data_IF_574692217321
#
_entry.id   IF_574692217321
#
_cell.length_a   1.000
_cell.length_b   1.000
_cell.length_c   1.000
_cell.angle_alpha   90.00
_cell.angle_beta   90.00
_cell.angle_gamma   90.00
#
_symmetry.space_group_name_H-M   'P 1'
#
loop_
_entity.id
_entity.type
_entity.pdbx_description
1 polymer ?
#
# COMPACT_ATOMS: atom_id res chain seq x y z
N UNK A 1 19.40 13.33 -18.48
CA UNK A 1 18.14 13.70 -18.94
C UNK A 1 17.46 12.81 -17.92
N UNK A 2 16.55 13.24 -16.85
CA UNK A 2 15.70 12.10 -16.18
C UNK A 2 14.55 11.96 -17.00
N UNK A 3 14.26 10.73 -17.04
CA UNK A 3 12.74 10.15 -17.78
C UNK A 3 11.39 10.34 -16.64
N UNK A 4 10.76 11.59 -16.59
CA UNK A 4 9.56 11.70 -16.18
C UNK A 4 8.84 10.77 -16.85
N UNK A 5 8.38 9.30 -15.93
CA UNK A 5 7.49 9.02 -16.91
C UNK A 5 6.31 9.29 -16.18
N UNK A 6 5.54 10.15 -17.39
CA UNK A 6 4.18 10.80 -17.66
C UNK A 6 3.10 9.79 -17.66
N UNK A 7 2.40 8.60 -16.69
CA UNK A 7 1.32 8.23 -16.55
C UNK A 7 0.30 9.07 -17.20
N UNK A 8 -0.01 8.53 -18.20
CA UNK A 8 -1.32 9.54 -18.85
C UNK A 8 -2.59 8.95 -18.20
N UNK A 9 -3.64 9.48 -17.46
CA UNK A 9 -4.46 9.76 -17.18
C UNK A 9 -5.33 9.75 -18.18
N UNK A 10 -6.41 8.57 -17.96
CA UNK A 10 -7.88 8.85 -18.49
C UNK A 10 -8.35 9.40 -17.60
N UNK A 11 -9.40 10.71 -17.90
CA UNK A 11 -10.16 11.24 -17.23
C UNK A 11 -11.65 10.98 -16.99
N UNK A 12 -11.82 10.09 -17.87
CA UNK A 12 -13.30 9.91 -17.66
C UNK A 12 -14.03 8.32 -18.39
N UNK A 13 -13.41 7.34 -19.02
CA UNK A 13 -13.53 6.51 -19.05
C UNK A 13 -14.37 5.46 -18.56
N UNK A 14 -15.67 5.24 -18.78
CA UNK A 14 -16.06 3.70 -17.48
C UNK A 14 -15.33 3.16 -17.42
N UNK A 15 -14.33 2.40 -18.10
CA UNK A 15 -13.07 1.41 -17.85
C UNK A 15 -12.31 2.13 -16.65
N UNK A 16 -11.95 3.19 -16.97
CA UNK A 16 -10.85 4.37 -15.57
C UNK A 16 -11.93 3.86 -14.84
N UNK A 17 -13.34 4.17 -14.58
CA UNK A 17 -13.92 4.17 -13.57
C UNK A 17 -13.53 3.19 -12.60
N UNK A 18 -13.90 2.25 -13.75
CA UNK A 18 -14.20 0.62 -12.62
C UNK A 18 -13.06 0.11 -11.97
N UNK A 19 -11.49 0.71 -12.90
CA UNK A 19 -10.82 0.56 -12.34
C UNK A 19 -10.17 1.00 -10.81
N UNK A 20 -10.51 2.36 -10.71
CA UNK A 20 -10.80 3.29 -9.75
C UNK A 20 -11.71 2.84 -8.59
N UNK A 21 -12.98 2.52 -9.20
CA UNK A 21 -13.82 1.61 -7.69
C UNK A 21 -13.12 0.58 -7.39
N UNK A 22 -12.47 -0.25 -8.42
CA UNK A 22 -11.27 -1.40 -7.63
C UNK A 22 -10.48 -1.23 -6.82
N UNK A 23 -9.82 -0.28 -7.15
CA UNK A 23 -8.62 0.26 -6.81
C UNK A 23 -8.95 0.74 -5.24
N UNK A 24 -10.14 1.55 -4.57
CA UNK A 24 -10.62 1.92 -4.02
C UNK A 24 -11.21 0.94 -2.76
N UNK A 25 -12.22 0.16 -3.62
CA UNK A 25 -12.64 -1.17 -2.83
C UNK A 25 -11.70 -2.01 -2.36
N UNK A 26 -10.73 -2.17 -2.83
CA UNK A 26 -9.32 -2.94 -2.19
C UNK A 26 -8.81 -2.53 -1.13
N UNK A 27 -8.40 -1.26 -1.44
CA UNK A 27 -7.59 -0.01 -0.05
C UNK A 27 -8.68 -0.27 1.09
N UNK A 28 -9.91 -0.31 0.48
CA UNK A 28 -11.17 -0.23 1.66
C UNK A 28 -11.10 -1.70 2.45
N UNK A 29 -10.89 -2.97 2.01
CA UNK A 29 -10.74 -4.30 2.50
C UNK A 29 -9.22 -4.59 3.04
N UNK A 30 -8.31 -4.09 2.75
CA UNK A 30 -7.48 -3.87 3.49
C UNK A 30 -7.33 -3.50 5.04
N UNK A 31 -7.76 -1.99 5.09
CA UNK A 31 -8.49 -1.63 6.39
C UNK A 31 -9.27 -2.11 7.14
N UNK A 32 -10.52 -2.42 6.70
CA UNK A 32 -11.06 -3.51 7.03
C UNK A 32 -10.32 -4.77 7.93
N UNK A 33 -9.66 -5.11 7.34
CA UNK A 33 -8.95 -6.66 7.81
C UNK A 33 -7.60 -6.30 8.64
N UNK A 34 -6.94 -4.93 8.63
CA UNK A 34 -6.65 -3.96 9.38
C UNK A 34 -7.00 -4.18 10.94
N UNK A 35 -8.46 -3.73 10.66
CA UNK A 35 -9.71 -3.29 11.42
C UNK A 35 -10.01 -4.54 12.88
N UNK A 36 -9.89 -5.74 11.61
CA UNK A 36 -10.35 -7.49 12.48
C UNK A 36 -8.88 -7.75 13.17
N UNK A 37 -8.11 -7.37 12.59
CA UNK A 37 -6.33 -7.78 13.58
C UNK A 37 -6.36 -7.48 15.02
N UNK A 38 -7.09 -5.81 14.42
CA UNK A 38 -6.86 -5.31 16.00
C UNK A 38 -8.00 -5.58 16.59
N UNK A 39 -9.05 -6.38 16.82
CA UNK A 39 -9.64 -6.88 17.30
C UNK A 39 -9.99 -8.51 17.88
N UNK A 40 -9.26 -8.87 17.01
CA UNK A 40 -9.02 -10.64 16.79
C UNK A 40 -8.46 -10.97 18.24
N UNK A 41 -9.16 -11.70 19.17
CA UNK A 41 -8.38 -12.64 20.29
C UNK A 41 -7.30 -13.13 19.36
N UNK A 42 -5.87 -13.59 20.37
CA UNK A 42 -4.57 -14.13 19.73
C UNK A 42 -4.83 -15.85 20.00
N UNK A 43 -5.97 -16.43 20.71
CA UNK A 43 -6.11 -17.43 20.48
C UNK A 43 -7.84 -18.00 20.48
N UNK A 44 -8.46 -18.86 20.68
CA UNK A 44 -9.31 -19.36 20.44
C UNK A 44 -9.61 -20.71 20.88
N UNK A 45 -11.27 -20.85 21.33
CA UNK A 45 -10.89 -22.80 22.19
C UNK A 45 -11.33 -23.16 21.26
N UNK A 46 -10.24 -24.51 21.13
CA UNK A 46 -10.44 -25.75 20.74
C UNK A 46 -11.35 -26.66 20.49
N UNK A 47 -11.84 -26.42 22.23
CA UNK A 47 -12.27 -27.21 22.94
C UNK A 47 -12.08 -27.79 24.27
N UNK A 48 -12.13 -28.96 25.14
CA UNK A 48 -12.18 -28.98 26.25
C UNK A 48 -10.58 -30.60 26.12
N UNK A 49 -9.72 -30.20 26.97
CA UNK A 49 -9.23 -32.47 26.66
C UNK A 49 -10.13 -32.93 27.77
N UNK A 50 -9.18 -34.11 28.20
CA UNK A 50 -9.77 -35.09 28.82
C UNK A 50 -9.60 -34.70 30.38
N UNK A 51 -8.95 -33.56 30.95
CA UNK A 51 -8.96 -33.54 32.09
C UNK A 51 -9.79 -31.63 32.13
N UNK A 52 -10.33 -31.31 31.40
CA UNK A 52 -11.43 -30.33 31.31
C UNK A 52 -10.78 -29.03 31.09
N UNK A 53 -9.66 -29.16 30.81
CA UNK A 53 -8.57 -28.04 30.42
C UNK A 53 -9.25 -27.38 28.96
N UNK A 54 -9.03 -25.80 28.96
CA UNK A 54 -9.31 -25.60 27.51
C UNK A 54 -8.12 -25.71 26.95
N UNK A 55 -7.80 -26.15 25.59
CA UNK A 55 -7.29 -26.39 24.67
C UNK A 55 -7.11 -25.22 23.53
N UNK A 56 -5.73 -24.38 23.80
CA UNK A 56 -6.03 -23.02 22.84
C UNK A 56 -5.50 -23.08 21.50
N UNK A 57 -5.91 -22.73 20.38
CA UNK A 57 -5.95 -22.74 19.48
C UNK A 57 -5.30 -21.66 18.47
N UNK A 58 -4.39 -20.97 17.94
CA UNK A 58 -4.17 -19.81 17.28
C UNK A 58 -4.99 -19.11 16.40
N UNK A 59 -5.30 -18.23 16.65
CA UNK A 59 -6.09 -17.41 15.47
C UNK A 59 -5.37 -16.74 14.38
N UNK A 60 -4.96 -17.60 13.60
CA UNK A 60 -3.90 -16.79 12.94
C UNK A 60 -4.95 -15.90 11.76
N UNK A 61 -5.86 -16.66 11.35
CA UNK A 61 -6.76 -16.02 10.05
C UNK A 61 -6.83 -14.44 9.93
N UNK A 62 -6.71 -14.11 10.96
CA UNK A 62 -6.89 -12.31 10.48
C UNK A 62 -5.91 -11.58 10.40
N UNK A 63 -4.87 -12.19 10.70
CA UNK A 63 -3.27 -11.79 9.68
C UNK A 63 -2.95 -12.07 8.41
N UNK A 64 -3.43 -13.42 8.17
CA UNK A 64 -3.53 -14.12 6.93
C UNK A 64 -4.46 -13.45 6.06
N UNK A 65 -5.62 -12.73 6.47
CA UNK A 65 -6.62 -12.26 5.46
C UNK A 65 -6.17 -10.62 4.95
N UNK A 66 -5.04 -10.36 6.51
CA UNK A 66 -4.33 -8.94 6.31
C UNK A 66 -3.31 -8.82 5.06
N UNK A 67 -2.28 -9.96 5.14
CA UNK A 67 -1.19 -10.47 4.29
C UNK A 67 -2.21 -10.68 2.71
N UNK A 68 -3.03 -11.30 2.70
CA UNK A 68 -3.82 -11.48 1.43
C UNK A 68 -4.19 -10.26 0.81
N UNK A 69 -4.77 -9.15 1.84
CA UNK A 69 -5.54 -7.83 0.99
C UNK A 69 -4.32 -7.44 0.88
N UNK A 70 -3.28 -7.21 1.62
CA UNK A 70 -1.88 -6.26 1.06
C UNK A 70 -1.23 -6.87 -0.23
N UNK A 71 -1.54 -8.05 -0.65
CA UNK A 71 -0.81 -8.88 -1.60
C UNK A 71 -1.28 -8.24 -2.84
N UNK A 72 -2.52 -8.48 -2.67
CA UNK A 72 -4.11 -8.08 -3.51
C UNK A 72 -4.05 -6.49 -4.19
N UNK A 73 -3.33 -5.10 -3.30
CA UNK A 73 -3.61 -4.41 -3.09
C UNK A 73 -1.95 -3.79 -4.22
N UNK A 74 -0.92 -4.70 -3.43
CA UNK A 74 0.46 -4.71 -4.63
C UNK A 74 0.20 -5.28 -5.94
N UNK A 75 -0.81 -6.50 -6.48
CA UNK A 75 -1.23 -6.97 -7.48
C UNK A 75 -1.96 -6.04 -8.43
N UNK A 76 -2.53 -4.52 -7.46
CA UNK A 76 -3.30 -3.82 -8.44
C UNK A 76 -2.92 -2.43 -8.48
N UNK A 77 -2.80 -2.02 -10.06
CA UNK A 77 -1.77 -1.05 -10.57
C UNK A 77 -2.64 0.12 -9.92
N UNK A 78 -3.91 0.41 -10.54
CA UNK A 78 -4.71 1.33 -9.90
C UNK A 78 -4.75 1.83 -8.17
N UNK A 79 -4.64 0.66 -7.06
CA UNK A 79 -4.71 1.01 -6.26
C UNK A 79 -3.28 0.91 -5.53
N UNK A 80 -2.43 0.90 -6.15
CA UNK A 80 -0.90 1.19 -6.12
C UNK A 80 -1.11 2.65 -6.02
N UNK A 81 -1.34 3.28 -7.58
CA UNK A 81 -1.67 4.57 -8.22
C UNK A 81 -2.19 5.50 -7.17
N UNK A 82 -3.17 5.18 -6.84
CA UNK A 82 -3.77 5.71 -5.65
C UNK A 82 -3.15 6.45 -4.20
N UNK A 83 -2.38 4.84 -3.69
CA UNK A 83 -1.70 5.21 -2.59
C UNK A 83 -0.66 5.89 -2.52
N UNK A 84 0.30 5.88 -3.83
CA UNK A 84 1.31 6.86 -4.22
C UNK A 84 1.14 8.47 -4.33
N UNK A 85 0.16 8.32 -5.39
CA UNK A 85 -0.75 9.68 -5.29
C UNK A 85 -0.42 10.38 -3.84
N UNK A 86 -1.52 9.51 -2.44
CA UNK A 86 -1.32 9.88 -1.51
C UNK A 86 -0.42 9.93 -0.31
N UNK A 87 0.98 9.32 -0.62
CA UNK A 87 2.47 8.90 -0.28
C UNK A 87 2.04 7.95 0.62
N UNK A 88 1.07 7.14 0.50
CA UNK A 88 0.90 6.56 2.04
C UNK A 88 1.09 5.19 1.68
N UNK A 89 2.32 4.88 2.61
CA UNK A 89 3.39 3.04 2.27
C UNK A 89 2.77 2.41 2.84
N UNK A 90 1.71 2.64 4.30
CA UNK A 90 1.56 1.54 5.08
C UNK A 90 0.16 1.74 5.11
N UNK A 91 -0.91 0.59 5.53
CA UNK A 91 -2.18 0.31 6.42
C UNK A 91 -1.91 -0.40 7.40
N UNK A 92 -2.02 0.17 8.91
CA UNK A 92 -1.97 -0.03 10.13
C UNK A 92 -0.62 -0.66 10.22
N UNK A 93 0.46 -1.48 10.39
CA UNK A 93 1.61 -1.99 10.59
C UNK A 93 2.29 -2.54 9.32
N UNK A 94 1.49 -2.81 8.33
CA UNK A 94 1.84 -3.65 7.16
C UNK A 94 2.21 -2.42 5.78
N UNK A 95 3.42 -2.43 5.73
CA UNK A 95 4.13 -2.18 4.19
C UNK A 95 3.67 -2.43 3.25
N UNK A 96 3.58 -1.16 1.80
CA UNK A 96 3.09 -1.56 0.98
C UNK A 96 4.35 -1.61 -0.26
N UNK A 97 5.28 -2.40 -0.25
CA UNK A 97 6.43 -2.04 -1.16
C UNK A 97 7.12 -1.84 -2.32
N UNK A 98 5.76 -2.03 -2.97
CA UNK A 98 5.69 -1.46 -3.99
C UNK A 98 5.55 0.34 -4.36
N UNK A 99 4.61 0.04 -3.29
CA UNK A 99 4.13 1.86 -3.12
C UNK A 99 5.32 2.98 -2.71
N UNK A 100 6.62 2.09 -1.91
CA UNK A 100 7.62 2.61 -1.00
C UNK A 100 8.48 2.39 -2.09
N UNK A 101 8.65 1.91 -3.38
CA UNK A 101 9.80 1.50 -4.63
C UNK A 101 9.39 2.64 -5.62
N UNK A 102 8.21 2.71 -5.47
CA UNK A 102 7.72 4.15 -6.82
C UNK A 102 7.60 5.25 -6.25
N UNK A 103 7.38 5.62 -4.63
CA UNK A 103 8.14 6.57 -4.51
C UNK A 103 9.63 7.08 -4.45
N UNK A 104 10.27 5.88 -3.65
CA UNK A 104 11.83 6.05 -4.17
C UNK A 104 12.38 6.41 -5.09
N UNK A 105 11.77 5.43 -6.59
CA UNK A 105 12.33 5.98 -7.42
C UNK A 105 11.33 7.19 -8.37
N UNK A 106 10.53 7.68 -7.63
CA UNK A 106 10.49 9.39 -7.93
C UNK A 106 10.93 10.54 -7.41
N UNK A 107 11.51 9.74 -6.13
CA UNK A 107 12.58 10.96 -5.51
C UNK A 107 13.93 10.94 -6.26
N UNK A 108 14.35 9.35 -6.60
CA UNK A 108 15.60 9.48 -7.20
C UNK A 108 15.71 9.76 -8.39
N UNK A 109 14.47 10.09 -9.04
CA UNK A 109 14.87 10.55 -10.58
C UNK A 109 14.48 11.93 -10.24
N UNK A 110 14.39 12.78 -9.33
CA UNK A 110 14.39 14.08 -8.82
C UNK A 110 16.13 14.63 -8.50
N UNK A 111 17.34 14.04 -8.71
CA UNK A 111 18.14 15.00 -8.82
C UNK A 111 18.10 16.44 -9.75
N UNK A 112 17.74 17.20 -8.95
CA UNK A 112 18.14 18.80 -10.27
C UNK A 112 19.41 18.59 -9.88
N UNK A 113 19.53 18.42 -11.89
CA UNK A 113 20.78 18.69 -12.37
C UNK A 113 21.36 20.26 -11.85
N UNK A 114 22.53 21.05 -10.78
CA UNK A 114 22.84 21.94 -10.08
C UNK A 114 22.99 22.97 -11.81
N UNK A 115 23.76 22.71 -12.25
CA UNK A 115 23.65 23.58 -13.69
C UNK A 115 22.43 24.23 -14.64
N UNK A 116 21.19 23.15 -13.96
CA UNK A 116 20.51 23.30 -15.20
C UNK A 116 19.07 24.21 -14.69
N UNK A 117 19.24 25.00 -13.26
CA UNK A 117 18.88 26.44 -12.33
C UNK A 117 19.23 27.59 -13.17
N UNK A 118 18.43 28.12 -14.12
CA UNK A 118 18.13 29.01 -14.74
C UNK A 118 18.40 30.37 -13.62
N UNK A 119 18.23 30.57 -12.57
CA UNK A 119 17.96 31.27 -11.49
C UNK A 119 19.37 31.69 -10.59
N UNK A 120 20.34 30.40 -11.01
CA UNK A 120 21.47 30.65 -10.35
C UNK A 120 22.60 31.47 -11.10
N UNK A 121 22.62 32.63 -11.16
CA UNK A 121 23.48 33.16 -12.44
C UNK A 121 24.85 32.70 -11.44
N UNK A 122 26.17 32.93 -12.55
CA UNK A 122 27.38 32.63 -12.61
C UNK A 122 28.02 32.67 -10.90
N UNK A 123 28.48 32.38 -10.27
CA UNK A 123 29.51 32.75 -8.54
C UNK A 123 30.18 33.32 -9.50
N UNK A 124 29.98 35.00 -9.01
CA UNK A 124 31.78 35.86 -9.30
C UNK A 124 32.39 35.40 -8.07
N UNK A 125 33.82 35.56 -8.55
CA UNK A 125 34.74 35.40 -7.64
C UNK A 125 34.55 36.67 -6.50
#
# INVERSE_FOLDING_TARGET
>A
MTQRRIKNIDGGSPESWRQRTEGFRLIREAERAHERVKRAPMYLSGGYDEDDDVIPVENLGPWDAMDAAIRAIEANETAVDILVAQRRTEIGLWRIYTVIRELDQADAGHVEDPESNPLRGPYTD
#
